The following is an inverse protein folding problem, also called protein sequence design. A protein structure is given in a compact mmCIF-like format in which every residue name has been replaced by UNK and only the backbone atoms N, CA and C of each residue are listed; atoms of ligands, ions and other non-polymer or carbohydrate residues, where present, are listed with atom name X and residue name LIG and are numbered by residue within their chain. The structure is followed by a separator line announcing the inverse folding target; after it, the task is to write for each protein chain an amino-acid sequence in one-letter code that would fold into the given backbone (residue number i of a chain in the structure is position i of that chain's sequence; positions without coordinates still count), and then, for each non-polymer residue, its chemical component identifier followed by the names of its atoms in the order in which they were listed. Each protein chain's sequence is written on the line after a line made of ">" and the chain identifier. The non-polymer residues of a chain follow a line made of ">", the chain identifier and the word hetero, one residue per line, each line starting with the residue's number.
data_IF_162345667883
#
_entry.id   IF_162345667883
#
_cell.length_a   1.000
_cell.length_b   1.000
_cell.length_c   1.000
_cell.angle_alpha   90.00
_cell.angle_beta   90.00
_cell.angle_gamma   90.00
#
_symmetry.space_group_name_H-M   'P 1'
#
loop_
_entity.id
_entity.type
_entity.pdbx_description
1 polymer ?
#
# COMPACT_ATOMS: atom_id res chain seq x y z
N UNK A 1 -36.96 -3.76 -13.46
CA UNK A 1 -35.93 -3.63 -12.13
C UNK A 1 -34.32 -3.60 -12.61
N UNK A 2 -34.42 -2.19 -13.05
CA UNK A 2 -32.73 -1.42 -12.90
C UNK A 2 -31.27 -2.53 -12.43
N UNK A 3 -31.25 -3.53 -13.40
CA UNK A 3 -30.24 -4.06 -12.89
C UNK A 3 -29.40 -3.24 -12.83
N UNK A 4 -27.76 -3.34 -11.59
CA UNK A 4 -26.42 -2.88 -11.67
C UNK A 4 -25.66 -4.69 -11.61
N UNK A 5 -24.53 -4.00 -12.78
CA UNK A 5 -23.60 -5.32 -12.82
C UNK A 5 -22.34 -5.13 -11.81
N UNK A 6 -22.03 -3.64 -11.24
CA UNK A 6 -21.45 -3.28 -10.11
C UNK A 6 -22.12 -2.01 -9.71
N UNK A 7 -21.82 -1.83 -8.22
CA UNK A 7 -21.78 -0.76 -7.32
C UNK A 7 -20.69 -0.57 -6.20
N UNK A 8 -19.90 0.41 -6.36
CA UNK A 8 -19.17 1.33 -5.44
C UNK A 8 -19.61 2.05 -4.44
N UNK A 9 -19.27 2.24 -3.24
CA UNK A 9 -20.11 2.94 -1.91
C UNK A 9 -18.49 3.68 -1.49
N UNK A 10 -18.61 4.96 -1.88
CA UNK A 10 -17.68 5.84 -0.63
C UNK A 10 -18.31 6.50 0.39
N UNK A 11 -17.53 7.26 0.63
CA UNK A 11 -17.86 8.02 1.94
C UNK A 11 -19.37 8.34 1.90
N UNK A 12 -19.74 9.22 0.50
CA UNK A 12 -20.51 10.39 0.72
C UNK A 12 -21.64 9.75 -0.18
N UNK A 13 -21.07 9.68 -1.23
CA UNK A 13 -21.93 8.75 -2.35
C UNK A 13 -21.96 7.32 -2.61
N UNK A 14 -22.31 7.00 -3.61
CA UNK A 14 -22.54 5.68 -4.13
C UNK A 14 -22.29 5.90 -5.71
N UNK A 15 -21.95 5.22 -6.47
CA UNK A 15 -21.94 4.89 -7.99
C UNK A 15 -22.21 3.39 -8.27
N UNK A 16 -23.16 2.86 -9.05
CA UNK A 16 -23.38 1.74 -9.69
C UNK A 16 -23.48 2.01 -11.72
N UNK A 17 -22.76 0.97 -12.14
CA UNK A 17 -22.98 0.28 -13.20
C UNK A 17 -24.21 -0.26 -14.28
N UNK A 18 -24.80 -0.02 -14.96
CA UNK A 18 -25.72 -0.82 -15.74
C UNK A 18 -25.06 -1.63 -16.51
N UNK A 19 -26.01 -2.65 -16.97
CA UNK A 19 -25.92 -3.23 -17.86
C UNK A 19 -25.83 -2.83 -19.13
N UNK A 20 -24.52 -2.79 -19.91
CA UNK A 20 -24.24 -2.05 -21.03
C UNK A 20 -23.23 -0.30 -20.51
N UNK A 21 -22.93 -0.48 -19.48
CA UNK A 21 -21.68 0.05 -18.87
C UNK A 21 -22.46 1.88 -18.48
N UNK A 22 -23.36 1.59 -18.63
CA UNK A 22 -24.13 3.21 -18.09
C UNK A 22 -23.59 3.76 -16.74
N UNK A 23 -23.25 4.73 -16.45
CA UNK A 23 -23.09 5.09 -14.90
C UNK A 23 -24.18 5.52 -14.46
N UNK A 24 -24.31 5.54 -13.05
CA UNK A 24 -25.30 5.91 -12.17
C UNK A 24 -24.74 6.22 -10.65
N UNK A 25 -24.07 8.06 -10.61
CA UNK A 25 -23.93 7.94 -9.24
C UNK A 25 -25.00 9.10 -8.23
N UNK A 26 -25.43 8.47 -6.84
CA UNK A 26 -25.94 9.15 -6.02
C UNK A 26 -25.07 9.22 -4.68
N UNK A 27 -26.02 10.45 -4.09
CA UNK A 27 -25.62 10.95 -3.02
C UNK A 27 -24.87 12.50 -2.94
N UNK A 28 -23.90 12.70 -2.18
CA UNK A 28 -23.26 14.09 -1.91
C UNK A 28 -22.24 14.35 -3.35
N UNK A 29 -22.86 15.45 -3.53
CA UNK A 29 -22.31 16.19 -4.73
C UNK A 29 -21.75 17.74 -5.00
N UNK A 30 -21.37 18.06 -3.50
CA UNK A 30 -21.02 18.77 -3.21
C UNK A 30 -19.15 19.53 -3.81
N UNK A 31 -18.27 18.50 -4.62
CA UNK A 31 -16.96 18.62 -5.16
C UNK A 31 -17.91 18.06 -6.68
N UNK A 32 -18.85 17.55 -7.15
CA UNK A 32 -18.71 17.28 -8.78
C UNK A 32 -18.52 15.65 -8.58
N UNK A 33 -18.62 15.12 -7.35
CA UNK A 33 -18.40 13.74 -7.59
C UNK A 33 -19.56 12.56 -8.05
N UNK A 34 -20.91 13.17 -7.89
CA UNK A 34 -22.23 12.63 -8.43
C UNK A 34 -22.25 13.37 -10.17
N UNK A 35 -21.36 12.80 -11.31
CA UNK A 35 -21.98 13.74 -12.16
C UNK A 35 -22.38 12.91 -12.84
N UNK A 36 -23.53 12.39 -13.99
CA UNK A 36 -23.87 11.64 -15.01
C UNK A 36 -22.45 11.56 -16.23
N UNK A 37 -21.94 10.31 -16.60
CA UNK A 37 -21.05 10.28 -17.64
C UNK A 37 -21.88 9.41 -18.90
N UNK A 38 -21.20 10.05 -19.80
CA UNK A 38 -21.90 9.87 -21.45
C UNK A 38 -20.97 8.35 -21.61
N UNK A 39 -19.91 8.28 -21.37
CA UNK A 39 -18.91 7.21 -21.40
C UNK A 39 -19.60 5.73 -20.83
N UNK A 40 -19.03 4.48 -21.29
CA UNK A 40 -19.43 3.23 -20.51
C UNK A 40 -17.91 2.84 -20.16
N UNK A 41 -18.28 2.51 -19.09
CA UNK A 41 -17.40 1.64 -18.34
C UNK A 41 -17.56 0.21 -17.91
N UNK A 42 -16.22 -0.20 -17.56
CA UNK A 42 -16.21 -2.07 -17.06
C UNK A 42 -16.23 -1.59 -15.34
N UNK A 43 -15.35 -0.57 -15.00
CA UNK A 43 -15.72 -0.81 -13.06
C UNK A 43 -15.45 1.08 -12.95
N UNK A 44 -16.00 1.13 -11.37
CA UNK A 44 -16.25 2.11 -10.77
C UNK A 44 -16.11 1.81 -9.57
N UNK A 45 -15.08 2.83 -8.93
CA UNK A 45 -14.78 2.86 -7.34
C UNK A 45 -14.58 4.60 -6.97
N UNK A 46 -15.57 4.16 -6.22
CA UNK A 46 -16.11 5.85 -5.18
C UNK A 46 -15.30 5.73 -3.80
N UNK A 47 -14.62 6.92 -3.91
CA UNK A 47 -13.95 7.31 -2.61
C UNK A 47 -14.09 8.20 -1.57
N UNK A 48 -13.87 9.18 -0.88
CA UNK A 48 -14.19 9.94 -0.02
C UNK A 48 -15.30 11.46 -1.04
N UNK A 49 -14.68 11.76 -1.34
CA UNK A 49 -15.68 12.88 -1.98
C UNK A 49 -15.19 13.06 -3.82
N UNK A 50 -13.82 11.72 -4.46
CA UNK A 50 -14.03 11.58 -5.68
C UNK A 50 -14.41 10.03 -6.09
N UNK A 51 -14.34 9.65 -7.11
CA UNK A 51 -14.55 8.65 -8.13
C UNK A 51 -13.94 8.42 -9.21
N UNK A 52 -13.09 6.82 -9.56
CA UNK A 52 -12.71 6.44 -10.51
C UNK A 52 -13.35 5.63 -11.12
N UNK A 53 -12.99 5.55 -12.44
CA UNK A 53 -13.78 4.85 -13.28
C UNK A 53 -12.56 3.96 -14.28
N UNK A 54 -12.92 3.15 -14.59
CA UNK A 54 -11.84 2.43 -15.62
C UNK A 54 -13.15 1.86 -17.22
N UNK A 55 -12.99 2.66 -18.33
CA UNK A 55 -13.80 2.49 -19.47
C UNK A 55 -13.36 1.42 -20.29
N UNK A 56 -14.02 1.23 -21.13
CA UNK A 56 -13.97 -0.59 -22.19
C UNK A 56 -12.77 -0.16 -22.81
N UNK A 57 -11.97 0.48 -23.14
CA UNK A 57 -10.51 0.55 -23.80
C UNK A 57 -9.45 0.58 -22.30
N UNK A 58 -9.79 0.43 -20.85
CA UNK A 58 -8.43 0.38 -20.38
C UNK A 58 -8.84 1.40 -19.51
N UNK A 59 -8.70 2.71 -19.97
CA UNK A 59 -8.33 4.37 -19.90
C UNK A 59 -9.28 4.10 -18.61
N UNK A 60 -8.65 5.31 -17.79
CA UNK A 60 -9.19 5.85 -16.42
C UNK A 60 -9.48 6.83 -16.45
N UNK A 61 -10.65 7.71 -16.26
CA UNK A 61 -11.32 9.20 -15.44
C UNK A 61 -11.28 8.97 -13.93
N UNK A 62 -10.93 9.77 -13.25
CA UNK A 62 -11.43 10.00 -11.82
C UNK A 62 -11.89 11.55 -11.94
N UNK A 63 -12.87 11.71 -11.31
CA UNK A 63 -13.40 13.07 -11.05
C UNK A 63 -14.06 13.29 -9.74
N UNK A 64 -14.49 14.93 -9.28
CA UNK A 64 -14.49 15.17 -7.83
C UNK A 64 -13.47 15.94 -7.45
N UNK A 65 -13.14 15.60 -5.94
CA UNK A 65 -11.94 16.71 -5.00
C UNK A 65 -10.95 16.08 -5.97
N UNK A 66 -10.41 17.24 -6.08
CA UNK A 66 -8.53 16.82 -6.39
C UNK A 66 -7.73 17.58 -6.26
N UNK A 67 -7.96 18.19 -4.77
CA UNK A 67 -6.76 18.85 -4.16
C UNK A 67 -5.34 18.15 -3.91
N UNK A 68 -5.21 16.99 -3.81
CA UNK A 68 -4.21 16.01 -3.36
C UNK A 68 -3.71 15.40 -4.79
N UNK A 69 -4.44 15.74 -6.09
CA UNK A 69 -4.55 14.91 -7.45
C UNK A 69 -5.23 13.23 -7.01
N UNK A 70 -6.12 13.25 -6.17
CA UNK A 70 -6.80 12.19 -6.52
C UNK A 70 -7.74 11.62 -7.11
N UNK A 71 -7.65 12.61 -7.82
CA UNK A 71 -8.88 12.48 -9.38
C UNK A 71 -8.16 13.47 -10.49
N UNK A 72 -6.37 12.95 -10.18
CA UNK A 72 -5.88 13.35 -11.52
C UNK A 72 -4.86 11.71 -11.82
N UNK A 73 -5.11 10.59 -12.75
CA UNK A 73 -4.61 9.21 -12.72
C UNK A 73 -3.97 9.71 -13.73
N UNK A 74 -2.18 9.01 -13.67
CA UNK A 74 -1.33 8.41 -14.16
C UNK A 74 -1.92 8.13 -15.92
N UNK A 75 -0.99 8.79 -16.69
CA UNK A 75 -0.63 8.31 -18.44
C UNK A 75 -1.47 6.41 -18.21
N UNK A 76 -1.67 5.99 -19.00
CA UNK A 76 -1.73 3.88 -19.42
C UNK A 76 -2.70 3.94 -18.81
N UNK A 77 -2.91 2.10 -19.19
CA UNK A 77 -4.28 1.09 -19.07
C UNK A 77 -4.28 0.91 -17.92
N UNK A 78 -5.83 0.32 -17.38
CA UNK A 78 -5.35 -0.01 -15.82
C UNK A 78 -6.50 -1.47 -16.31
N UNK A 79 -6.55 -2.84 -15.32
CA UNK A 79 -7.47 -3.62 -14.87
C UNK A 79 -8.37 -3.11 -14.10
N UNK A 80 -7.81 -2.24 -12.77
CA UNK A 80 -8.46 -2.56 -11.95
C UNK A 80 -7.95 -0.91 -11.22
N UNK A 81 -9.02 -0.75 -10.77
CA UNK A 81 -8.65 0.88 -9.76
C UNK A 81 -9.18 0.58 -8.39
N UNK A 82 -8.75 1.06 -7.39
CA UNK A 82 -9.53 1.19 -5.69
C UNK A 82 -9.38 2.75 -5.50
N UNK A 83 -10.80 3.56 -5.23
CA UNK A 83 -10.65 4.99 -4.54
C UNK A 83 -10.42 4.82 -3.00
N UNK A 84 -9.13 5.26 -2.25
CA UNK A 84 -9.28 5.61 -0.82
C UNK A 84 -10.16 6.58 -0.47
N UNK A 85 -9.64 7.26 0.82
CA UNK A 85 -9.90 8.43 1.34
C UNK A 85 -9.48 9.80 0.51
N UNK A 86 -8.31 9.52 0.25
CA UNK A 86 -7.73 10.84 -0.49
C UNK A 86 -6.42 10.63 -1.49
N UNK A 87 -6.96 8.88 -2.01
CA UNK A 87 -5.68 8.35 -2.47
C UNK A 87 -6.49 7.53 -3.70
N UNK A 88 -5.65 7.32 -4.59
CA UNK A 88 -6.44 5.93 -5.37
C UNK A 88 -5.20 5.03 -6.21
N UNK A 89 -5.39 3.93 -6.07
CA UNK A 89 -4.48 3.05 -6.29
C UNK A 89 -5.17 2.17 -7.49
N UNK A 90 -4.07 1.56 -8.69
CA UNK A 90 -4.59 1.04 -9.84
C UNK A 90 -3.51 -0.09 -10.35
N UNK A 91 -3.97 -1.35 -10.84
CA UNK A 91 -3.64 -2.64 -11.48
C UNK A 91 -3.45 -2.15 -12.77
N UNK A 92 -1.83 -2.02 -13.12
CA UNK A 92 -1.75 -1.81 -14.66
C UNK A 92 -1.58 -3.24 -15.36
N UNK A 93 -2.30 -2.46 -16.86
CA UNK A 93 -2.11 -4.26 -17.62
C UNK A 93 -0.87 -5.09 -17.54
N UNK A 94 0.17 -4.30 -17.55
CA UNK A 94 1.73 -4.95 -16.93
C UNK A 94 1.66 -5.80 -15.88
N UNK A 95 0.37 -5.68 -14.91
CA UNK A 95 0.65 -6.29 -13.33
C UNK A 95 1.34 -5.68 -12.52
N UNK A 96 1.90 -4.39 -12.64
CA UNK A 96 2.14 -3.25 -11.82
C UNK A 96 1.33 -2.65 -10.85
N UNK A 97 1.06 -2.27 -9.67
CA UNK A 97 0.39 -1.07 -9.18
C UNK A 97 1.09 0.23 -8.93
N UNK A 98 0.27 1.21 -9.17
CA UNK A 98 0.50 2.98 -9.24
C UNK A 98 -0.45 3.35 -8.41
N UNK A 99 -0.25 4.11 -7.02
CA UNK A 99 -0.97 5.03 -6.27
C UNK A 99 -0.78 6.34 -6.99
N UNK A 100 -1.77 6.77 -6.74
CA UNK A 100 -1.52 8.84 -6.83
C UNK A 100 -2.54 9.49 -5.53
N UNK A 101 -2.47 10.30 -5.34
CA UNK A 101 -3.20 11.28 -4.55
C UNK A 101 -2.32 12.06 -3.64
N UNK A 102 -2.85 11.94 -2.19
CA UNK A 102 -2.53 12.25 -0.61
C UNK A 102 -1.46 10.56 0.07
N UNK A 103 -0.45 11.23 -0.68
CA UNK A 103 0.78 10.00 -0.30
C UNK A 103 1.47 10.56 0.83
N UNK A 104 0.79 10.63 2.07
CA UNK A 104 0.79 10.64 3.28
C UNK A 104 1.31 9.46 4.32
N UNK A 105 1.35 8.14 3.40
CA UNK A 105 2.13 7.33 3.35
C UNK A 105 2.88 6.72 2.48
N UNK A 106 3.65 6.72 1.99
CA UNK A 106 4.86 7.00 0.59
C UNK A 106 4.74 5.54 0.15
N UNK A 107 5.40 5.15 -1.23
CA UNK A 107 5.97 4.36 -1.93
C UNK A 107 6.04 3.30 -1.31
N UNK A 108 5.39 2.06 -0.94
CA UNK A 108 5.23 1.19 -1.12
C UNK A 108 5.33 0.24 -3.15
N UNK A 109 6.74 0.35 -3.26
CA UNK A 109 6.60 -0.60 -4.53
C UNK A 109 6.04 -1.87 -4.30
N UNK A 110 5.16 -1.79 -5.26
CA UNK A 110 4.32 -3.01 -5.27
C UNK A 110 4.58 -3.88 -6.56
N UNK A 111 6.29 -3.80 -6.35
CA UNK A 111 6.63 -5.66 -6.93
C UNK A 111 5.67 -6.79 -6.37
N UNK A 112 5.53 -7.35 -7.54
CA UNK A 112 4.26 -8.39 -7.66
C UNK A 112 4.91 -9.41 -6.82
N UNK A 113 4.20 -10.46 -6.15
CA UNK A 113 4.20 -11.39 -5.63
C UNK A 113 4.59 -11.70 -3.93
N UNK A 114 4.37 -10.90 -3.04
CA UNK A 114 4.34 -11.45 -1.55
C UNK A 114 3.23 -10.62 -0.98
N UNK A 115 1.87 -11.56 -0.08
CA UNK A 115 1.63 -10.24 0.41
C UNK A 115 2.38 -10.18 2.06
N UNK A 116 3.54 -9.78 2.12
CA UNK A 116 4.06 -9.04 3.18
C UNK A 116 4.15 -7.91 3.92
N UNK A 117 2.84 -7.43 4.59
CA UNK A 117 2.73 -6.22 5.61
C UNK A 117 3.83 -5.34 5.45
N UNK A 118 4.09 -4.06 4.55
CA UNK A 118 4.96 -3.30 4.93
C UNK A 118 5.31 -2.90 6.70
N UNK A 119 6.75 -3.51 6.58
CA UNK A 119 7.11 -3.39 8.18
C UNK A 119 7.79 -1.82 7.92
N UNK A 120 7.29 -0.94 8.39
CA UNK A 120 8.04 0.13 8.81
C UNK A 120 8.97 -0.54 10.11
N UNK A 121 10.13 -0.97 9.51
CA UNK A 121 11.53 -1.28 10.38
C UNK A 121 12.15 0.27 10.50
N UNK A 122 11.53 0.78 11.75
CA UNK A 122 13.10 1.64 12.12
C UNK A 122 13.98 1.28 11.45
N UNK A 123 15.32 1.66 10.83
CA UNK A 123 16.71 1.65 10.88
C UNK A 123 17.25 1.54 12.04
N UNK A 124 17.47 0.02 12.44
CA UNK A 124 18.20 -0.43 13.19
C UNK A 124 19.72 0.39 12.61
N UNK A 125 20.32 1.15 13.54
CA UNK A 125 21.55 1.74 13.32
C UNK A 125 22.17 0.32 13.63
N UNK A 126 23.68 -0.22 12.75
CA UNK A 126 24.37 -1.35 13.13
C UNK A 126 25.00 -1.28 14.59
N UNK A 127 24.38 -2.44 15.09
CA UNK A 127 25.25 -2.44 16.54
C UNK A 127 26.74 -3.02 16.33
N UNK A 128 27.45 -2.04 15.94
CA UNK A 128 29.11 -2.56 15.97
C UNK A 128 29.17 -2.90 17.32
N UNK A 129 29.45 -4.58 16.63
CA UNK A 129 29.62 -5.33 17.88
C UNK A 129 31.22 -4.97 17.82
N UNK A 130 31.72 -4.42 19.00
CA UNK A 130 33.26 -4.57 19.38
C UNK A 130 34.02 -5.83 19.25
N UNK A 131 34.60 -6.20 18.02
CA UNK A 131 35.63 -6.95 17.98
C UNK A 131 36.19 -7.03 19.11
N UNK A 132 35.92 -8.48 19.88
CA UNK A 132 37.40 -8.58 21.25
C UNK A 132 38.61 -8.47 20.59
N UNK A 133 39.09 -8.03 21.13
CA UNK A 133 40.89 -7.86 20.51
C UNK A 133 41.29 -9.79 21.01
N UNK A 134 41.87 -10.23 20.28
CA UNK A 134 42.87 -10.99 20.21
C UNK A 134 43.58 -10.83 21.45
N UNK A 135 43.68 -11.03 22.76
CA UNK A 135 44.69 -11.52 24.11
C UNK A 135 45.32 -12.91 24.01
N UNK A 136 46.48 -12.58 23.21
CA UNK A 136 47.47 -13.44 23.76
C UNK A 136 47.52 -13.55 24.70
N UNK A 137 47.19 -15.29 25.55
CA UNK A 137 47.64 -15.69 26.67
C UNK A 137 48.78 -15.56 27.12
N UNK A 138 49.32 -15.32 28.07
CA UNK A 138 51.17 -15.24 28.85
C UNK A 138 51.07 -16.71 29.16
N UNK A 139 52.11 -17.60 28.98
CA UNK A 139 52.16 -18.78 29.55
C UNK A 139 52.68 -19.29 30.72
N UNK A 140 51.85 -18.56 31.75
CA UNK A 140 52.01 -19.09 33.34
C UNK A 140 50.69 -18.27 34.33
N UNK A 141 50.16 -19.10 34.46
CA UNK A 141 48.89 -19.07 35.93
C UNK A 141 48.41 -19.94 35.90
N UNK A 142 49.14 -21.01 36.85
CA UNK A 142 48.30 -22.58 37.21
C UNK A 142 46.67 -21.96 37.56
N UNK A 143 45.32 -22.84 37.08
CA UNK A 143 44.13 -22.39 37.98
C UNK A 143 44.18 -22.79 39.26
N UNK A 144 43.47 -22.06 39.87
CA UNK A 144 43.61 -22.31 41.55
C UNK A 144 42.38 -23.50 42.20
N UNK A 145 42.22 -24.37 41.36
CA UNK A 145 42.04 -25.51 41.38
C UNK A 145 43.01 -26.84 41.78
N UNK A 146 44.37 -26.84 40.81
CA UNK A 146 45.25 -27.51 41.43
C UNK A 146 46.09 -27.00 42.60
N UNK A 147 45.59 -26.64 43.70
CA UNK A 147 46.29 -26.95 45.22
C UNK A 147 46.40 -28.38 45.24
N UNK A 148 47.55 -29.09 44.92
CA UNK A 148 47.02 -30.62 45.63
C UNK A 148 47.50 -30.51 47.31
N UNK A 149 46.08 -32.25 48.02
CA UNK A 149 46.16 -32.32 49.11
C UNK A 149 47.99 -32.44 49.64
N UNK A 150 48.60 -31.98 50.88
CA UNK A 150 49.41 -32.82 51.60
C UNK A 150 49.23 -33.53 52.98
N UNK A 151 49.68 -34.59 52.95
CA UNK A 151 49.06 -35.80 54.02
C UNK A 151 49.51 -34.87 55.38
N UNK A 152 48.79 -35.71 56.29
CA UNK A 152 48.96 -35.22 57.99
C UNK A 152 50.14 -36.12 58.46
N UNK A 153 50.50 -35.48 59.62
CA UNK A 153 50.85 -36.01 60.85
C UNK A 153 52.40 -36.11 61.39
N UNK A 154 52.68 -35.09 62.61
CA UNK A 154 53.11 -36.09 63.83
C UNK A 154 52.27 -35.40 65.00
#
# INVERSE_FOLDING_TARGET
>A
MGLFTQVSAGRYHSCGIHPGGTLDCWGDNTYGQVITQTSTFLQVSAGRNHTCGIHTDGSVTCWGLNNEGQATPPDGLFLQVSAGRNHTCGVRTDGSVTCWGDSSQGNCPVSSSIPRRCPAEPKERPIIRPSAPAEVLPPTSLPWWMAPCRPASA
#
